data_IF_967058676854
#
_entry.id   IF_967058676854
#
_cell.length_a   1.000
_cell.length_b   1.000
_cell.length_c   1.000
_cell.angle_alpha   90.00
_cell.angle_beta   90.00
_cell.angle_gamma   90.00
#
_symmetry.space_group_name_H-M   'P 1'
#
loop_
_entity.id
_entity.type
_entity.pdbx_description
1 polymer ?
#
# COMPACT_ATOMS: atom_id res chain seq x y z
N UNK A 1 20.42 6.85 -36.71
CA UNK A 1 20.44 5.80 -35.94
C UNK A 1 19.44 5.33 -35.06
N UNK A 2 18.28 4.71 -35.84
CA UNK A 2 17.16 4.70 -35.31
C UNK A 2 16.74 3.31 -35.94
N UNK A 3 16.93 2.55 -36.60
CA UNK A 3 16.39 1.30 -37.26
C UNK A 3 17.39 0.00 -36.72
N UNK A 4 19.04 0.40 -36.61
CA UNK A 4 19.86 -0.62 -36.07
C UNK A 4 19.86 -0.49 -35.20
N UNK A 5 19.68 0.55 -33.82
CA UNK A 5 19.43 0.65 -32.33
C UNK A 5 18.42 -0.62 -32.10
N UNK A 6 17.25 0.37 -33.18
CA UNK A 6 16.12 -0.69 -32.58
C UNK A 6 16.25 -2.80 -32.76
N UNK A 7 17.15 -2.74 -33.55
CA UNK A 7 17.30 -4.29 -34.10
C UNK A 7 18.28 -4.75 -32.89
N UNK A 8 19.01 -3.95 -32.38
CA UNK A 8 20.37 -4.11 -31.29
C UNK A 8 19.51 -3.99 -30.08
N UNK A 9 18.55 -3.35 -29.82
CA UNK A 9 17.57 -3.32 -28.39
C UNK A 9 16.98 -4.25 -28.20
N UNK A 10 16.48 -4.99 -29.58
CA UNK A 10 15.19 -5.65 -29.66
C UNK A 10 15.62 -7.33 -28.66
N UNK A 11 16.58 -7.62 -28.68
CA UNK A 11 17.07 -8.49 -27.51
C UNK A 11 17.19 -8.01 -26.19
N UNK A 12 17.33 -7.16 -26.57
CA UNK A 12 17.29 -6.51 -24.78
C UNK A 12 15.61 -6.08 -24.36
N UNK A 13 14.64 -6.01 -25.18
CA UNK A 13 13.07 -5.63 -25.26
C UNK A 13 12.50 -6.24 -23.85
N UNK A 14 12.46 -7.66 -23.33
CA UNK A 14 12.40 -8.39 -22.59
C UNK A 14 12.77 -8.33 -20.95
N UNK A 15 13.96 -7.61 -20.77
CA UNK A 15 14.47 -7.01 -19.82
C UNK A 15 14.35 -5.59 -19.19
N UNK A 16 13.89 -4.68 -20.44
CA UNK A 16 12.89 -3.39 -19.87
C UNK A 16 11.55 -3.58 -19.31
N UNK A 17 10.90 -5.21 -19.70
CA UNK A 17 9.24 -5.04 -19.53
C UNK A 17 9.72 -5.67 -17.74
N UNK A 18 10.61 -6.17 -17.74
CA UNK A 18 10.35 -6.31 -16.11
C UNK A 18 11.40 -5.81 -15.42
N UNK A 19 11.75 -4.65 -15.96
CA UNK A 19 11.99 -3.91 -14.83
C UNK A 19 10.50 -2.37 -14.88
N UNK A 20 9.86 -2.50 -16.01
CA UNK A 20 9.04 -1.66 -16.20
C UNK A 20 7.67 -2.55 -15.23
N UNK A 21 7.39 -3.58 -14.95
CA UNK A 21 6.83 -4.53 -14.02
C UNK A 21 7.47 -4.22 -12.59
N UNK A 22 8.62 -4.07 -12.19
CA UNK A 22 9.30 -4.04 -11.08
C UNK A 22 8.69 -2.88 -10.48
N UNK A 23 9.05 -1.30 -11.54
CA UNK A 23 8.04 0.10 -11.03
C UNK A 23 7.16 -0.26 -10.70
N UNK A 24 6.13 -1.10 -11.43
CA UNK A 24 4.06 -1.39 -10.93
C UNK A 24 4.44 -1.74 -9.56
N UNK A 25 4.90 -3.04 -9.18
CA UNK A 25 5.44 -3.90 -7.94
C UNK A 25 6.15 -2.72 -6.85
N UNK A 26 6.58 -1.80 -7.17
CA UNK A 26 7.25 -0.75 -6.08
C UNK A 26 5.94 0.43 -5.82
N UNK A 27 5.77 0.83 -6.65
CA UNK A 27 4.59 1.66 -6.34
C UNK A 27 3.38 1.12 -5.75
N UNK A 28 3.06 0.08 -6.12
CA UNK A 28 1.68 -0.64 -5.24
C UNK A 28 2.59 -0.85 -3.64
N UNK A 29 3.29 -1.43 -3.73
CA UNK A 29 4.29 -1.82 -2.55
C UNK A 29 4.34 -0.12 -1.83
N UNK A 30 4.62 0.62 -1.91
CA UNK A 30 4.83 1.87 -1.23
C UNK A 30 3.48 2.50 -0.70
N UNK A 31 2.39 2.56 -1.97
CA UNK A 31 1.38 2.76 -0.93
C UNK A 31 0.85 2.11 0.00
N UNK A 32 0.90 0.61 -0.52
CA UNK A 32 0.52 -0.17 0.17
C UNK A 32 1.06 0.26 2.21
N UNK A 33 2.48 0.41 2.36
CA UNK A 33 3.00 0.07 3.32
C UNK A 33 3.25 1.96 3.74
N UNK A 34 2.46 2.57 3.22
CA UNK A 34 2.13 3.80 3.36
C UNK A 34 0.97 3.64 4.03
N UNK A 35 -0.22 3.18 4.14
CA UNK A 35 -1.63 2.65 5.12
C UNK A 35 -1.47 1.81 6.04
N UNK A 36 -0.28 0.92 6.01
CA UNK A 36 0.07 -0.28 6.68
C UNK A 36 0.44 1.34 8.39
N UNK A 37 1.64 1.93 7.89
CA UNK A 37 2.16 2.65 8.90
C UNK A 37 0.92 3.16 9.42
N UNK A 38 0.03 3.88 8.83
CA UNK A 38 -0.93 4.71 9.34
C UNK A 38 -1.88 4.01 10.08
N UNK A 39 -2.14 2.80 9.66
CA UNK A 39 -3.35 1.99 10.47
C UNK A 39 -2.69 1.46 12.07
N UNK A 40 -1.19 1.03 11.58
CA UNK A 40 -0.47 0.93 13.03
C UNK A 40 -0.16 2.60 14.17
N UNK A 41 -0.23 3.54 13.42
CA UNK A 41 -0.04 4.98 14.24
C UNK A 41 -1.71 4.92 15.16
N UNK A 42 -2.75 5.25 14.19
CA UNK A 42 -3.97 5.13 14.39
C UNK A 42 -4.33 4.08 15.77
N UNK A 43 -4.13 2.83 15.73
CA UNK A 43 -4.14 2.20 16.92
C UNK A 43 -3.56 2.41 18.33
N UNK A 44 -1.80 2.92 17.72
CA UNK A 44 -0.71 3.45 18.88
C UNK A 44 -1.47 4.52 19.68
N UNK A 45 -2.04 5.44 18.75
CA UNK A 45 -2.78 6.36 19.43
C UNK A 45 -4.31 6.13 20.01
N UNK A 46 -5.11 5.70 19.92
CA UNK A 46 -6.14 4.72 20.30
C UNK A 46 -5.82 4.12 22.10
N UNK A 47 -4.68 3.72 21.54
CA UNK A 47 -4.43 2.90 22.92
C UNK A 47 -3.77 3.70 24.28
N UNK A 48 -2.91 4.95 23.63
CA UNK A 48 -2.58 6.27 24.04
C UNK A 48 -3.84 6.76 24.94
N UNK A 49 -4.78 7.07 23.94
CA UNK A 49 -5.98 7.99 24.46
C UNK A 49 -7.00 7.23 25.68
N UNK A 50 -6.84 5.87 25.68
CA UNK A 50 -6.99 4.78 26.50
C UNK A 50 -6.56 5.50 27.62
N UNK A 51 -5.31 4.81 28.01
CA UNK A 51 -4.12 4.89 29.40
C UNK A 51 -4.73 6.31 29.74
N UNK A 52 -4.63 7.21 28.89
CA UNK A 52 -4.65 8.76 28.87
C UNK A 52 -6.00 8.80 30.25
N UNK A 53 -7.30 7.59 29.75
CA UNK A 53 -8.67 7.87 29.89
C UNK A 53 -9.47 8.81 29.60
N UNK A 54 -9.34 8.92 28.73
CA UNK A 54 -9.62 10.16 27.62
C UNK A 54 -10.98 9.36 26.60
N UNK A 55 -10.73 8.05 26.59
CA UNK A 55 -11.63 7.49 25.40
C UNK A 55 -11.94 6.07 26.69
N UNK A 56 -13.35 5.35 26.16
CA UNK A 56 -13.34 3.96 26.76
C UNK A 56 -12.86 3.09 26.36
N UNK A 57 -12.92 1.49 27.18
CA UNK A 57 -12.32 0.63 25.86
C UNK A 57 -13.56 -0.08 24.69
N UNK A 58 -14.63 0.43 24.92
CA UNK A 58 -15.50 0.42 23.78
C UNK A 58 -15.50 1.23 23.08
N UNK A 59 -15.38 2.17 22.88
CA UNK A 59 -14.59 3.40 21.50
C UNK A 59 -13.20 3.00 21.58
N UNK A 60 -12.05 2.05 21.95
CA UNK A 60 -10.97 1.84 21.58
C UNK A 60 -11.37 0.62 20.37
N UNK A 61 -12.23 -0.14 20.93
CA UNK A 61 -12.39 -1.38 20.38
C UNK A 61 -13.09 -1.02 18.37
N UNK A 62 -13.87 0.18 19.17
CA UNK A 62 -14.37 0.12 17.64
C UNK A 62 -13.48 1.03 16.85
N UNK A 63 -12.35 1.84 17.40
CA UNK A 63 -11.40 2.39 16.33
C UNK A 63 -10.27 1.15 16.07
N UNK A 64 -10.41 -0.01 16.66
CA UNK A 64 -9.77 -0.86 16.44
C UNK A 64 -10.33 -1.81 15.06
N UNK A 65 -11.72 -2.06 15.10
CA UNK A 65 -12.48 -2.91 14.17
C UNK A 65 -12.63 -1.81 12.83
N UNK A 66 -12.82 -0.29 13.15
CA UNK A 66 -12.54 0.39 12.05
C UNK A 66 -11.33 0.10 10.85
N UNK A 67 -9.93 0.23 11.63
CA UNK A 67 -8.71 0.02 10.89
C UNK A 67 -8.74 -1.14 10.33
N UNK A 68 -9.18 -2.47 11.23
CA UNK A 68 -9.10 -3.91 10.15
C UNK A 68 -10.47 -3.77 9.21
N UNK A 69 -11.22 -3.47 9.28
CA UNK A 69 -12.44 -3.51 8.53
C UNK A 69 -11.58 -2.65 6.88
N UNK A 70 -10.94 -1.25 7.31
CA UNK A 70 -10.06 -0.43 6.15
C UNK A 70 -9.39 -0.98 5.32
N UNK A 71 -8.63 -1.97 5.97
CA UNK A 71 -7.65 -2.78 5.53
C UNK A 71 -7.88 -4.26 4.72
N UNK A 72 -9.12 -4.15 5.22
CA UNK A 72 -9.76 -5.98 4.59
C UNK A 72 -10.64 -5.20 3.67
N UNK A 73 -11.06 -4.31 3.48
CA UNK A 73 -11.47 -4.00 2.33
C UNK A 73 -11.13 -4.16 0.99
N UNK A 74 -11.62 -4.94 0.01
CA UNK A 74 -10.83 -4.66 -1.09
C UNK A 74 -11.15 -3.54 -1.91
N UNK A 75 -10.29 -2.76 -1.94
CA UNK A 75 -9.94 -2.00 -2.76
C UNK A 75 -10.73 -0.96 -3.98
N UNK A 76 -11.48 -0.27 -3.87
CA UNK A 76 -12.85 0.06 -5.23
C UNK A 76 -12.15 0.27 -6.20
N UNK A 77 -11.64 -0.70 -7.27
CA UNK A 77 -11.29 -0.17 -8.89
C UNK A 77 -10.43 -1.64 -9.23
N UNK A 78 -10.91 -2.68 -8.81
CA UNK A 78 -9.40 -3.84 -9.53
C UNK A 78 -11.03 -4.93 -10.21
N UNK A 79 -11.99 -4.06 -11.20
CA UNK A 79 -12.42 -5.13 -12.25
C UNK A 79 -13.18 -4.31 -13.39
N UNK A 80 -12.37 -4.23 -13.89
CA UNK A 80 -12.82 -3.51 -15.74
C UNK A 80 -11.79 -3.99 -16.68
#
# INVERSE_FOLDING_TARGET
MGLLTLLLGLPLAPFRGVIKLGEVIQDRVNAELTDVSSARHELEAAEEAREAGEISAEDEADVQHDVVDRMTEPAPGGGE
#
